data_IF_018171498746
#
_entry.id   IF_018171498746
#
_cell.length_a   1.000
_cell.length_b   1.000
_cell.length_c   1.000
_cell.angle_alpha   90.00
_cell.angle_beta   90.00
_cell.angle_gamma   90.00
#
_symmetry.space_group_name_H-M   'P 1'
#
loop_
_entity.id
_entity.type
_entity.pdbx_description
1 polymer ?
#
# COMPACT_ATOMS: atom_id res chain seq x y z
N UNK A 1 49.34 -13.18 -33.22
CA UNK A 1 49.29 -12.00 -32.52
C UNK A 1 48.03 -11.07 -32.21
N UNK A 2 47.66 -10.56 -33.63
CA UNK A 2 46.85 -9.49 -33.89
C UNK A 2 45.35 -10.25 -33.53
N UNK A 3 45.22 -11.31 -33.35
CA UNK A 3 43.72 -11.92 -32.73
C UNK A 3 43.55 -11.85 -31.18
N UNK A 4 44.83 -12.11 -30.36
CA UNK A 4 44.63 -11.85 -28.99
C UNK A 4 45.17 -10.49 -28.79
N UNK A 5 45.66 -9.58 -29.32
CA UNK A 5 45.28 -8.33 -29.08
C UNK A 5 43.69 -7.95 -29.13
N UNK A 6 42.90 -8.00 -29.87
CA UNK A 6 41.60 -7.61 -30.26
C UNK A 6 40.38 -8.51 -29.04
N UNK A 7 40.68 -9.65 -29.01
CA UNK A 7 40.54 -9.94 -27.75
C UNK A 7 40.44 -9.79 -26.52
N UNK A 8 41.89 -8.85 -26.59
CA UNK A 8 42.04 -8.25 -24.74
C UNK A 8 41.47 -7.19 -24.65
N UNK A 9 41.36 -6.44 -26.05
CA UNK A 9 40.60 -4.70 -26.54
C UNK A 9 38.85 -5.12 -26.19
N UNK A 10 38.22 -6.24 -26.53
CA UNK A 10 37.17 -6.33 -26.58
C UNK A 10 36.82 -6.51 -24.83
N UNK A 11 37.67 -7.20 -24.27
CA UNK A 11 37.75 -7.78 -22.17
C UNK A 11 37.98 -6.57 -21.97
N UNK A 12 38.72 -5.01 -22.50
CA UNK A 12 38.85 -4.15 -21.50
C UNK A 12 37.91 -2.66 -21.84
N UNK A 13 36.96 -2.96 -22.40
CA UNK A 13 35.62 -2.57 -22.75
C UNK A 13 34.13 -2.69 -21.71
N UNK A 14 34.28 -3.65 -20.39
CA UNK A 14 33.36 -3.35 -19.62
C UNK A 14 33.80 -1.58 -19.22
N UNK A 15 32.75 -0.97 -19.70
CA UNK A 15 31.89 -0.31 -19.21
C UNK A 15 31.83 -0.45 -17.78
N UNK A 16 32.21 0.13 -16.94
CA UNK A 16 32.47 0.43 -15.41
C UNK A 16 30.78 1.04 -15.52
N UNK A 17 29.58 0.02 -15.24
CA UNK A 17 28.19 0.94 -15.02
C UNK A 17 28.06 0.94 -13.91
N UNK A 18 27.06 1.40 -13.21
CA UNK A 18 25.91 1.54 -12.36
C UNK A 18 26.71 -0.05 -11.20
N UNK A 19 27.23 0.74 -9.75
CA UNK A 19 27.72 -0.54 -8.85
C UNK A 19 26.31 -0.76 -8.38
N UNK A 20 25.44 -1.59 -8.47
CA UNK A 20 24.05 -2.49 -8.33
C UNK A 20 24.12 -2.51 -6.78
N UNK A 21 25.26 -3.10 -5.99
CA UNK A 21 25.58 -3.70 -5.00
C UNK A 21 25.27 -2.56 -4.01
N UNK A 22 25.49 -1.30 -4.13
CA UNK A 22 25.19 -0.23 -3.07
C UNK A 22 23.58 0.03 -3.42
N UNK A 23 22.90 -0.38 -3.45
CA UNK A 23 21.41 0.24 -3.68
C UNK A 23 20.85 -1.66 -3.29
N UNK A 24 19.67 -1.00 -2.34
CA UNK A 24 18.95 -2.05 -1.89
C UNK A 24 18.51 -1.99 -3.24
N UNK A 25 18.37 -4.01 -3.08
CA UNK A 25 16.96 -4.07 -4.25
C UNK A 25 15.69 -4.47 -2.95
N UNK A 26 14.38 -5.02 -3.41
CA UNK A 26 13.61 -5.25 -3.11
C UNK A 26 13.68 -6.17 -1.59
N UNK A 27 14.26 -7.63 -2.01
CA UNK A 27 14.58 -8.27 -0.72
C UNK A 27 15.77 -7.79 0.30
N UNK A 28 16.31 -6.67 -0.59
CA UNK A 28 17.23 -5.87 1.08
C UNK A 28 16.43 -5.07 1.86
N UNK A 29 15.46 -4.75 1.70
CA UNK A 29 14.94 -3.62 2.08
C UNK A 29 13.47 -4.85 3.13
N UNK A 30 13.24 -4.31 4.68
CA UNK A 30 12.93 -5.11 5.09
C UNK A 30 11.46 -4.79 4.61
N UNK A 31 10.86 -3.82 4.70
CA UNK A 31 9.42 -3.35 4.77
C UNK A 31 8.79 -3.73 3.25
N UNK A 32 9.83 -3.61 1.82
CA UNK A 32 9.42 -4.12 0.64
C UNK A 32 9.56 -6.06 0.58
N UNK A 33 10.10 -6.25 0.88
CA UNK A 33 9.95 -7.79 1.68
C UNK A 33 8.83 -8.25 1.96
N UNK A 34 8.16 -7.77 3.14
CA UNK A 34 7.26 -8.24 4.07
C UNK A 34 6.07 -7.75 3.36
N UNK A 35 5.94 -7.05 2.26
CA UNK A 35 4.42 -6.43 1.83
C UNK A 35 4.54 -6.95 -0.01
N UNK A 36 6.01 -7.23 -0.42
CA UNK A 36 5.63 -8.33 -1.63
C UNK A 36 5.54 -10.07 -1.18
N UNK A 37 5.78 -10.29 -0.07
CA UNK A 37 5.32 -11.52 0.53
C UNK A 37 4.03 -11.76 0.24
N UNK A 38 3.09 -10.64 0.45
CA UNK A 38 2.05 -10.82 0.93
C UNK A 38 0.76 -11.42 -0.78
N UNK A 39 0.41 -12.15 -0.64
CA UNK A 39 -0.63 -13.35 -1.43
C UNK A 39 -1.94 -12.53 -1.72
N UNK A 40 -2.75 -12.44 -2.73
CA UNK A 40 -3.73 -11.99 -3.22
C UNK A 40 -4.83 -12.74 -2.40
N UNK A 41 -5.82 -12.14 -1.83
CA UNK A 41 -6.65 -12.74 -0.97
C UNK A 41 -7.76 -12.30 -0.59
N UNK A 42 -8.27 -12.74 0.50
CA UNK A 42 -9.74 -11.79 1.40
C UNK A 42 -9.02 -11.05 2.46
N UNK A 43 -8.77 -9.66 2.51
CA UNK A 43 -8.21 -9.01 2.50
C UNK A 43 -9.12 -8.63 4.61
N UNK A 44 -8.39 -8.96 5.80
CA UNK A 44 -8.88 -8.63 6.88
C UNK A 44 -9.08 -7.52 7.49
N UNK A 45 -8.99 -6.26 6.56
CA UNK A 45 -9.85 -5.09 7.11
C UNK A 45 -11.23 -4.65 7.06
N UNK A 46 -12.15 -4.61 8.14
CA UNK A 46 -13.56 -4.53 7.83
C UNK A 46 -14.01 -3.61 8.14
N UNK A 47 -15.15 -2.69 7.60
CA UNK A 47 -15.81 -1.55 7.97
C UNK A 47 -16.60 -1.19 9.19
N UNK A 48 -16.60 -0.43 10.26
CA UNK A 48 -17.75 -0.63 11.01
C UNK A 48 -19.10 0.31 10.54
N UNK A 49 -19.95 0.07 10.18
CA UNK A 49 -21.00 1.12 9.26
C UNK A 49 -21.64 2.01 10.27
N UNK A 50 -21.75 1.19 11.29
CA UNK A 50 -22.66 2.03 12.68
C UNK A 50 -21.80 2.90 13.24
N UNK A 51 -20.71 3.45 12.55
CA UNK A 51 -19.53 4.38 13.33
C UNK A 51 -19.84 5.61 12.76
N UNK A 52 -20.34 4.98 11.09
CA UNK A 52 -20.15 6.16 9.96
C UNK A 52 -20.99 8.02 10.18
N UNK A 53 -19.94 8.50 10.53
CA UNK A 53 -20.03 9.92 10.04
C UNK A 53 -20.08 10.69 9.17
N UNK A 54 -20.90 11.33 8.89
CA UNK A 54 -21.19 12.14 6.94
C UNK A 54 -20.65 13.74 7.49
N UNK A 55 -20.37 14.38 6.98
CA UNK A 55 -20.60 15.46 6.70
C UNK A 55 -21.16 15.67 5.51
N UNK A 56 -21.53 17.12 4.68
CA UNK A 56 -21.67 17.65 3.75
C UNK A 56 -20.89 17.20 2.27
N UNK A 57 -19.52 16.98 2.33
CA UNK A 57 -17.97 17.05 1.66
C UNK A 57 -17.10 15.92 2.14
N UNK A 58 -17.71 14.77 3.01
CA UNK A 58 -16.63 14.10 3.83
C UNK A 58 -17.26 13.13 4.47
N UNK A 59 -16.77 12.11 4.63
CA UNK A 59 -16.83 10.60 5.90
C UNK A 59 -15.43 10.12 6.55
N UNK A 60 -16.20 9.90 7.59
CA UNK A 60 -15.48 9.38 8.50
C UNK A 60 -15.69 7.69 8.96
N UNK A 61 -15.03 6.59 9.06
CA UNK A 61 -15.95 5.48 9.61
C UNK A 61 -14.61 4.65 10.01
N UNK A 62 -14.73 3.96 11.35
CA UNK A 62 -13.82 2.97 11.55
C UNK A 62 -13.64 1.70 10.83
N UNK A 63 -12.37 1.38 10.80
CA UNK A 63 -12.28 0.25 9.93
C UNK A 63 -11.65 -0.62 11.03
N UNK A 64 -11.78 -1.65 11.14
CA UNK A 64 -10.80 -2.99 11.89
C UNK A 64 -10.37 -4.23 11.52
N UNK A 65 -9.18 -4.15 11.93
CA UNK A 65 -8.15 -5.37 11.22
C UNK A 65 -8.69 -6.33 12.13
N UNK A 66 -9.45 -7.45 11.13
CA UNK A 66 -9.95 -8.77 11.83
C UNK A 66 -9.10 -10.08 12.65
N UNK A 67 -7.59 -9.68 12.09
CA UNK A 67 -6.35 -10.21 12.69
C UNK A 67 -5.92 -9.60 13.97
N UNK A 68 -5.80 -9.02 13.90
CA UNK A 68 -5.54 -8.34 15.18
C UNK A 68 -5.74 -7.05 16.56
N UNK A 69 -7.31 -6.85 15.77
CA UNK A 69 -7.88 -6.16 16.37
C UNK A 69 -7.50 -4.92 16.27
N UNK A 70 -7.08 -3.95 15.72
CA UNK A 70 -6.29 -2.89 15.88
C UNK A 70 -7.40 -1.65 14.95
N UNK A 71 -7.74 -0.73 15.26
CA UNK A 71 -8.48 0.07 14.61
C UNK A 71 -8.06 1.31 13.88
N UNK A 72 -8.45 1.51 12.39
CA UNK A 72 -8.00 2.36 12.08
C UNK A 72 -9.27 3.52 11.28
N UNK A 73 -8.87 4.67 10.97
CA UNK A 73 -10.17 5.76 11.13
C UNK A 73 -9.80 5.58 9.27
N UNK A 74 -10.77 5.56 8.63
CA UNK A 74 -10.95 5.50 7.14
C UNK A 74 -11.53 7.00 6.50
N UNK A 75 -11.31 7.97 6.21
CA UNK A 75 -11.66 9.25 5.87
C UNK A 75 -12.00 9.17 4.15
N UNK A 76 -12.88 9.88 3.74
CA UNK A 76 -12.88 10.06 2.39
C UNK A 76 -13.46 11.24 2.21
N UNK A 77 -13.26 12.10 1.22
CA UNK A 77 -13.44 13.71 1.03
C UNK A 77 -13.96 13.96 -0.84
N UNK A 78 -15.03 14.03 -1.04
CA UNK A 78 -15.12 14.98 -2.09
C UNK A 78 -14.50 16.30 -2.59
N UNK A 79 -13.72 16.25 -3.65
CA UNK A 79 -13.34 17.35 -3.51
C UNK A 79 -13.74 17.88 -5.47
N UNK A 80 -12.95 19.09 -5.37
CA UNK A 80 -13.43 20.03 -7.20
C UNK A 80 -12.94 19.13 -8.23
N UNK A 81 -13.51 18.96 -9.27
CA UNK A 81 -12.78 18.58 -10.76
C UNK A 81 -13.27 16.82 -10.78
N UNK A 82 -13.87 16.60 -9.20
CA UNK A 82 -14.46 14.95 -9.42
C UNK A 82 -13.56 13.90 -8.88
N UNK A 83 -12.40 14.89 -7.90
CA UNK A 83 -11.63 14.00 -7.44
C UNK A 83 -12.22 13.46 -5.95
N UNK A 84 -11.96 12.13 -5.08
CA UNK A 84 -11.59 11.96 -4.41
C UNK A 84 -10.28 11.55 -3.49
N UNK A 85 -10.44 12.34 -1.99
CA UNK A 85 -9.03 11.79 -1.40
C UNK A 85 -9.52 10.68 -0.31
N UNK A 86 -8.80 9.83 -0.09
CA UNK A 86 -9.06 8.72 0.61
C UNK A 86 -7.69 8.56 1.73
N UNK A 87 -8.32 8.38 3.36
CA UNK A 87 -7.42 8.61 4.04
C UNK A 87 -7.06 7.53 4.41
N UNK A 88 -6.52 6.74 5.17
CA UNK A 88 -6.55 5.58 6.16
C UNK A 88 -5.14 5.88 7.24
N UNK A 89 -5.77 6.43 8.63
CA UNK A 89 -4.96 6.29 9.05
C UNK A 89 -5.44 5.34 10.75
N UNK A 90 -3.91 5.20 11.34
CA UNK A 90 -4.34 4.39 12.89
C UNK A 90 -5.09 5.22 13.86
N UNK A 91 -6.16 4.63 14.45
CA UNK A 91 -7.16 5.29 14.87
C UNK A 91 -6.55 5.94 16.74
N UNK A 92 -5.23 5.15 16.82
CA UNK A 92 -4.92 5.17 18.23
C UNK A 92 -3.75 4.81 18.39
N UNK A 93 -2.48 5.55 17.62
CA UNK A 93 -1.26 5.18 17.29
C UNK A 93 -0.43 5.63 18.50
N UNK A 94 0.39 4.56 18.72
CA UNK A 94 1.31 4.74 19.71
C UNK A 94 2.40 6.37 19.84
N UNK A 95 2.63 6.68 18.26
CA UNK A 95 3.18 7.83 18.04
C UNK A 95 2.30 8.48 16.19
N UNK A 96 2.44 9.70 16.63
CA UNK A 96 1.58 10.63 15.18
C UNK A 96 2.49 9.82 13.83
N UNK A 97 1.93 8.96 13.10
CA UNK A 97 2.55 9.19 11.70
C UNK A 97 2.63 10.42 11.33
N UNK A 98 3.41 10.29 9.75
CA UNK A 98 4.11 11.14 9.20
C UNK A 98 3.12 11.70 8.64
N UNK A 99 2.04 12.74 8.07
CA UNK A 99 1.27 13.55 7.21
C UNK A 99 2.34 14.30 6.33
N UNK A 100 2.28 14.70 5.23
CA UNK A 100 2.75 15.81 4.62
C UNK A 100 2.31 16.62 4.70
N UNK A 101 3.01 18.31 5.44
CA UNK A 101 2.33 19.40 5.61
C UNK A 101 1.71 19.73 4.73
N UNK A 102 0.54 20.79 4.60
CA UNK A 102 0.28 21.26 3.68
C UNK A 102 1.75 23.07 3.38
N UNK A 103 1.68 22.74 2.33
CA UNK A 103 2.67 24.15 1.60
C UNK A 103 4.24 22.96 0.99
N UNK A 104 3.97 21.37 0.75
CA UNK A 104 5.28 21.19 0.65
C UNK A 104 4.84 20.33 -1.01
N UNK A 105 3.97 19.25 -0.57
CA UNK A 105 3.25 19.03 -2.00
C UNK A 105 2.37 19.50 -2.19
N UNK A 106 1.13 19.57 -1.07
CA UNK A 106 -0.46 20.54 -1.30
C UNK A 106 0.26 21.76 -1.09
N UNK A 107 -0.03 22.74 -2.37
CA UNK A 107 0.09 24.31 -2.84
C UNK A 107 -1.07 24.90 -1.29
N UNK A 108 -2.23 24.22 -1.14
CA UNK A 108 -3.37 24.86 -0.22
C UNK A 108 -4.01 23.26 0.20
N UNK A 109 -4.93 23.32 1.15
CA UNK A 109 -5.78 22.59 0.82
C UNK A 109 -6.71 22.70 -0.10
N UNK A 110 -7.36 21.20 -0.98
CA UNK A 110 -8.36 21.10 -1.69
C UNK A 110 -9.43 21.96 -1.67
N UNK A 111 -10.11 22.51 -2.34
CA UNK A 111 -11.62 22.83 -1.90
C UNK A 111 -12.33 21.64 -2.24
N UNK A 112 -13.24 21.51 -1.04
CA UNK A 112 -13.97 20.36 -0.68
C UNK A 112 -15.64 20.44 -1.71
N UNK A 113 -15.94 19.85 -2.12
CA UNK A 113 -17.26 19.27 -2.75
C UNK A 113 -18.09 18.34 -2.69
N UNK A 114 -19.36 19.09 -2.30
CA UNK A 114 -20.80 17.73 -1.45
C UNK A 114 -20.31 16.41 -2.26
N UNK A 115 -20.46 15.61 -1.52
CA UNK A 115 -20.67 13.65 -1.25
C UNK A 115 -21.56 13.49 -0.73
N UNK A 116 -22.39 13.31 -1.78
CA UNK A 116 -23.99 12.63 -1.64
C UNK A 116 -23.98 11.09 -1.06
N UNK A 117 -24.64 11.37 0.14
CA UNK A 117 -24.46 9.45 0.24
C UNK A 117 -26.00 8.93 0.02
N UNK A 118 -26.02 8.06 -0.09
CA UNK A 118 -26.75 6.78 -0.97
C UNK A 118 -27.78 5.73 0.07
N UNK A 119 -27.13 5.89 1.29
CA UNK A 119 -27.18 4.88 2.10
C UNK A 119 -26.60 3.38 2.15
N UNK A 120 -26.73 2.35 2.70
CA UNK A 120 -26.32 1.24 2.85
C UNK A 120 -27.06 0.59 2.36
N UNK A 121 -26.68 -0.71 1.26
CA UNK A 121 -27.33 -1.41 0.71
C UNK A 121 -26.14 -2.79 0.19
N UNK A 122 -26.75 -3.97 0.56
CA UNK A 122 -25.91 -5.17 -0.25
C UNK A 122 -24.28 -4.95 0.66
N UNK A 123 -24.30 -5.03 1.84
CA UNK A 123 -23.22 -4.47 2.45
C UNK A 123 -21.89 -3.06 1.55
N UNK A 124 -22.92 -2.24 0.81
CA UNK A 124 -21.89 -1.56 0.17
C UNK A 124 -22.44 -0.16 0.84
N UNK A 125 -20.99 1.28 0.70
CA UNK A 125 -21.89 2.06 1.03
C UNK A 125 -21.24 3.41 0.12
N UNK A 126 -22.45 3.46 -0.05
CA UNK A 126 -22.34 4.79 -1.95
C UNK A 126 -22.15 5.91 -1.54
N UNK A 127 -21.45 6.48 -2.13
CA UNK A 127 -21.07 7.92 -2.23
C UNK A 127 -21.20 8.66 -3.68
N UNK A 128 -21.79 9.58 -4.12
CA UNK A 128 -21.33 10.72 -5.60
C UNK A 128 -21.03 11.86 -5.19
N UNK A 129 -20.54 12.34 -6.30
CA UNK A 129 -19.49 13.24 -6.40
C UNK A 129 -19.86 13.49 -7.77
N UNK A 130 -20.72 14.75 -8.20
CA UNK A 130 -21.37 14.94 -9.38
C UNK A 130 -21.77 13.58 -10.52
N UNK A 131 -21.47 13.66 -11.21
CA UNK A 131 -21.84 12.29 -11.81
C UNK A 131 -20.75 11.45 -11.29
N UNK A 132 -19.73 11.28 -11.37
CA UNK A 132 -19.16 10.22 -10.47
C UNK A 132 -18.94 9.62 -9.31
N UNK A 133 -18.93 8.33 -8.96
CA UNK A 133 -19.46 7.73 -8.16
C UNK A 133 -18.02 7.06 -6.98
N UNK A 134 -18.22 6.80 -5.80
CA UNK A 134 -17.27 5.64 -4.88
C UNK A 134 -17.89 4.94 -4.28
N UNK A 135 -17.40 3.59 -4.22
CA UNK A 135 -18.41 2.62 -3.17
C UNK A 135 -17.64 2.04 -2.47
N UNK A 136 -17.99 1.73 -1.37
CA UNK A 136 -17.20 1.27 -0.26
C UNK A 136 -18.04 0.12 0.34
N UNK A 137 -17.24 -0.88 0.15
CA UNK A 137 -17.51 -2.63 0.26
C UNK A 137 -17.05 -2.79 1.44
N UNK A 138 -18.06 -3.15 2.70
CA UNK A 138 -17.76 -3.19 4.12
C UNK A 138 -17.11 -4.53 4.80
N UNK A 139 -16.88 -5.63 3.62
CA UNK A 139 -16.51 -6.85 4.12
C UNK A 139 -15.78 -7.64 3.01
N UNK A 140 -15.17 -7.36 2.27
CA UNK A 140 -13.54 -6.96 3.03
C UNK A 140 -13.34 -5.34 2.73
N UNK A 141 -13.15 -4.51 3.46
CA UNK A 141 -12.94 -3.68 2.81
C UNK A 141 -12.38 -3.28 1.55
N UNK A 142 -12.83 -2.35 0.82
CA UNK A 142 -12.62 -2.26 -1.12
C UNK A 142 -13.05 -0.60 -1.02
N UNK A 143 -12.34 -0.22 -1.78
CA UNK A 143 -12.94 1.05 -2.27
C UNK A 143 -13.15 1.46 -3.76
N UNK A 144 -14.29 1.26 -4.81
CA UNK A 144 -14.58 0.65 -6.08
C UNK A 144 -14.99 2.70 -6.59
N UNK A 145 -14.11 3.02 -7.42
CA UNK A 145 -14.60 4.72 -8.32
C UNK A 145 -15.06 4.20 -9.49
N UNK A 146 -16.22 4.96 -10.03
CA UNK A 146 -16.58 4.93 -11.28
C UNK A 146 -16.42 6.50 -11.98
N UNK A 147 -16.23 6.41 -13.01
CA UNK A 147 -16.97 7.35 -13.67
C UNK A 147 -18.05 7.22 -14.62
N UNK A 148 -19.50 8.37 -14.17
CA UNK A 148 -21.16 7.84 -14.41
C UNK A 148 -20.94 6.45 -13.32
N UNK A 149 -21.25 5.58 -14.47
CA UNK A 149 -21.98 4.06 -13.70
C UNK A 149 -20.48 3.06 -14.61
N UNK A 150 -19.26 3.59 -15.06
CA UNK A 150 -18.43 2.54 -15.20
C UNK A 150 -17.09 2.37 -14.58
N UNK A 151 -16.84 1.44 -13.72
CA UNK A 151 -15.72 1.23 -13.16
C UNK A 151 -14.67 1.53 -13.87
N UNK A 152 -13.47 2.65 -13.00
CA UNK A 152 -12.19 2.62 -13.42
C UNK A 152 -10.93 2.46 -12.65
N UNK A 153 -11.58 2.64 -11.29
CA UNK A 153 -10.20 2.03 -10.44
C UNK A 153 -10.76 1.48 -9.10
N UNK A 154 -10.28 0.71 -8.18
CA UNK A 154 -10.58 -0.10 -7.03
C UNK A 154 -9.57 0.18 -6.00
N UNK A 155 -9.12 0.11 -5.22
CA UNK A 155 -8.23 0.45 -3.86
C UNK A 155 -8.64 -0.75 -2.87
N UNK A 156 -8.00 -1.73 -2.62
CA UNK A 156 -7.71 -2.87 -2.15
C UNK A 156 -8.48 -3.84 -2.52
N UNK A 157 -8.48 -4.09 -4.17
CA UNK A 157 -9.42 -5.43 -4.96
C UNK A 157 -8.70 -6.85 -4.27
N UNK A 158 -7.37 -6.24 -4.49
CA UNK A 158 -6.61 -8.38 -4.33
C UNK A 158 -6.55 -8.10 -2.88
N UNK A 159 -7.19 -7.25 -2.15
CA UNK A 159 -6.73 -7.65 -0.67
C UNK A 159 -5.32 -7.59 -0.13
N UNK A 160 -4.26 -6.81 -0.79
CA UNK A 160 -3.38 -6.42 -0.13
C UNK A 160 -2.66 -5.07 0.17
N UNK A 161 -3.68 -4.66 1.05
CA UNK A 161 -3.64 -3.87 2.32
C UNK A 161 -3.36 -4.46 3.55
N UNK A 162 -2.19 -3.67 3.61
CA UNK A 162 -1.53 -3.50 4.80
C UNK A 162 -0.82 -2.44 5.54
N UNK A 163 -1.47 -2.06 7.00
CA UNK A 163 -1.02 -1.11 7.52
C UNK A 163 0.17 -1.96 9.08
N UNK A 164 0.97 -1.65 8.99
CA UNK A 164 1.88 -2.26 10.17
C UNK A 164 1.68 -1.29 11.64
N UNK A 165 0.30 -1.61 11.69
CA UNK A 165 0.45 -0.61 13.08
C UNK A 165 1.60 -0.29 14.35
N UNK A 166 1.26 0.56 14.78
CA UNK A 166 2.34 0.96 16.01
C UNK A 166 2.84 0.13 17.03
N UNK A 167 3.78 -0.44 17.52
CA UNK A 167 3.95 -1.72 18.59
C UNK A 167 5.72 -0.85 19.17
N UNK A 168 5.10 -1.38 20.47
CA UNK A 168 6.52 -1.38 21.35
C UNK A 168 7.26 -2.73 20.91
N UNK A 169 8.18 -2.62 21.15
CA UNK A 169 9.74 -4.00 21.14
C UNK A 169 9.15 -4.99 22.30
N UNK A 170 8.67 -6.14 22.26
CA UNK A 170 8.50 -6.97 23.01
C UNK A 170 9.60 -7.19 23.62
N UNK A 171 10.36 -7.01 24.99
CA UNK A 171 11.40 -7.51 25.64
C UNK A 171 11.77 -8.71 25.76
N UNK A 172 13.14 -9.41 25.83
CA UNK A 172 13.12 -10.89 25.62
C UNK A 172 12.47 -11.50 27.20
N UNK A 173 12.71 -10.20 28.05
CA UNK A 173 12.24 -10.92 29.37
C UNK A 173 10.48 -10.72 29.35
N UNK A 174 10.05 -10.33 28.68
CA UNK A 174 8.46 -10.41 28.20
C UNK A 174 7.83 -11.74 27.22
N UNK A 175 8.99 -11.87 26.54
CA UNK A 175 9.49 -13.60 25.81
C UNK A 175 9.18 -15.03 26.42
N UNK A 176 10.47 -14.39 27.35
CA UNK A 176 11.11 -15.43 28.21
C UNK A 176 9.74 -15.82 29.44
N UNK A 177 9.27 -14.66 30.04
CA UNK A 177 7.89 -14.88 30.79
C UNK A 177 6.69 -15.37 29.55
N UNK A 178 6.03 -15.18 28.85
CA UNK A 178 5.16 -15.99 27.95
C UNK A 178 5.88 -18.00 28.09
N UNK A 179 6.88 -17.94 27.58
CA UNK A 179 7.48 -19.35 27.47
C UNK A 179 7.60 -19.96 28.63
N UNK A 180 7.74 -19.26 29.41
CA UNK A 180 7.74 -20.10 31.37
C UNK A 180 6.27 -19.89 31.77
N UNK A 181 5.44 -19.27 31.63
CA UNK A 181 3.77 -19.29 31.82
C UNK A 181 3.41 -20.16 31.27
N UNK A 182 4.00 -20.10 29.88
CA UNK A 182 3.47 -21.66 29.11
C UNK A 182 3.62 -22.68 29.85
N UNK A 183 5.22 -22.95 29.83
CA UNK A 183 5.43 -24.31 30.44
C UNK A 183 5.24 -24.62 32.02
N UNK A 184 4.69 -23.74 32.87
CA UNK A 184 4.22 -23.88 33.87
C UNK A 184 2.73 -24.18 33.59
N UNK A 185 1.89 -23.08 32.51
CA UNK A 185 0.58 -24.09 32.29
C UNK A 185 0.15 -25.10 32.03
N UNK A 186 1.05 -26.16 31.84
CA UNK A 186 0.98 -27.42 31.73
C UNK A 186 0.29 -27.91 32.74
N UNK A 187 -0.71 -29.19 32.92
CA UNK A 187 -1.51 -29.49 34.26
C UNK A 187 -0.56 -30.26 34.86
N UNK A 188 0.08 -29.52 35.65
CA UNK A 188 0.54 -30.98 37.37
C UNK A 188 -0.57 -30.84 37.26
N UNK A 189 -1.16 -32.68 37.81
CA UNK A 189 -2.09 -33.14 38.36
C UNK A 189 -1.74 -32.95 39.76
N UNK A 190 -2.55 -32.72 40.34
CA UNK A 190 -2.51 -32.13 41.94
C UNK A 190 -3.90 -32.87 42.75
N UNK A 191 -3.48 -33.72 43.68
CA UNK A 191 -4.21 -34.14 44.30
C UNK A 191 -4.94 -33.53 45.22
N UNK A 192 -6.30 -33.12 45.36
CA UNK A 192 -7.06 -31.77 46.52
C UNK A 192 -6.87 -31.82 47.62
N UNK A 193 -7.38 -30.87 48.05
CA UNK A 193 -7.46 -30.30 49.06
C UNK A 193 -7.57 -28.67 49.73
N UNK A 194 -8.88 -28.09 49.61
CA UNK A 194 -9.58 -27.13 50.34
C UNK A 194 -8.70 -25.68 50.59
N UNK A 195 -9.16 -24.58 49.88
CA UNK A 195 -10.07 -23.59 50.78
C UNK A 195 -9.65 -21.94 51.02
N UNK A 196 -9.35 -20.92 49.81
CA UNK A 196 -10.58 -19.79 50.43
C UNK A 196 -10.45 -18.60 49.03
N UNK A 197 -11.41 -18.04 49.19
CA UNK A 197 -11.69 -16.74 48.31
C UNK A 197 -10.63 -15.88 48.19
N UNK A 198 -10.64 -15.44 46.81
CA UNK A 198 -10.39 -14.27 46.68
C UNK A 198 -10.84 -13.96 44.92
N UNK A 199 -11.21 -12.97 44.86
CA UNK A 199 -11.77 -12.72 43.24
C UNK A 199 -11.12 -11.44 42.40
N UNK A 200 -10.13 -12.15 41.08
CA UNK A 200 -9.95 -10.80 40.25
C UNK A 200 -9.71 -11.15 38.82
N UNK A 201 -10.73 -11.99 37.89
CA UNK A 201 -10.91 -11.94 36.50
C UNK A 201 -10.15 -10.64 36.11
N UNK A 202 -9.30 -11.29 35.91
CA UNK A 202 -8.37 -10.05 34.43
C UNK A 202 -8.60 -10.96 33.22
N UNK A 203 -9.77 -10.04 32.38
CA UNK A 203 -10.04 -10.73 30.95
C UNK A 203 -9.15 -10.51 30.23
N UNK A 204 -7.62 -11.45 30.16
CA UNK A 204 -6.92 -11.13 29.44
C UNK A 204 -7.15 -11.30 27.97
N UNK A 205 -7.90 -10.61 27.12
CA UNK A 205 -7.41 -10.78 25.96
C UNK A 205 -6.32 -10.73 25.18
N UNK A 206 -5.96 -12.47 25.15
CA UNK A 206 -4.79 -12.56 24.21
C UNK A 206 -4.88 -11.98 22.57
N UNK A 207 -4.16 -10.76 22.12
CA UNK A 207 -3.59 -10.30 21.32
C UNK A 207 -3.01 -11.29 20.81
N UNK A 208 -3.38 -12.03 19.30
CA UNK A 208 -2.50 -12.71 18.51
C UNK A 208 -1.25 -12.12 18.26
N UNK A 209 -0.26 -12.39 19.09
CA UNK A 209 1.00 -11.34 18.58
C UNK A 209 1.07 -11.91 16.99
N UNK A 210 1.61 -11.21 16.09
CA UNK A 210 1.83 -11.21 15.07
C UNK A 210 2.90 -11.67 14.66
N UNK A 211 3.25 -12.45 13.82
CA UNK A 211 4.61 -13.68 13.86
C UNK A 211 5.45 -11.94 13.60
N UNK A 212 6.71 -11.96 14.53
CA UNK A 212 8.22 -11.13 14.58
C UNK A 212 8.77 -11.90 13.68
N UNK A 213 8.66 -11.33 12.28
CA UNK A 213 8.81 -12.12 11.22
C UNK A 213 10.93 -11.53 11.22
N UNK A 214 11.68 -11.91 10.61
CA UNK A 214 13.06 -11.57 9.97
C UNK A 214 13.06 -10.10 9.77
N UNK A 215 14.00 -8.98 9.81
CA UNK A 215 13.96 -7.77 9.22
C UNK A 215 12.89 -6.73 9.90
N UNK A 216 12.23 -7.30 10.72
CA UNK A 216 10.98 -6.42 11.71
C UNK A 216 11.64 -5.30 12.31
N UNK A 217 12.99 -5.25 13.26
CA UNK A 217 13.58 -4.16 13.58
C UNK A 217 15.21 -3.93 13.29
N UNK A 218 16.17 -3.64 14.02
CA UNK A 218 17.17 -3.97 13.37
C UNK A 218 17.63 -4.39 12.08
N UNK A 219 17.83 -3.19 11.49
CA UNK A 219 18.42 -3.45 10.16
C UNK A 219 20.02 -3.03 9.72
N UNK A 220 20.75 -4.53 8.98
CA UNK A 220 21.94 -3.67 8.72
C UNK A 220 22.23 -3.80 6.72
N UNK A 221 22.98 -2.47 6.16
CA UNK A 221 23.24 -2.21 4.82
C UNK A 221 24.87 -1.68 4.51
N UNK A 222 25.59 -2.74 4.20
CA UNK A 222 27.06 -2.44 3.74
C UNK A 222 27.37 -1.77 4.96
N UNK A 223 27.80 -2.03 6.57
CA UNK A 223 28.24 -2.14 7.65
C UNK A 223 27.03 -0.79 7.85
N UNK A 224 26.15 -0.20 7.45
CA UNK A 224 25.35 1.27 8.01
C UNK A 224 24.24 0.35 9.18
N UNK A 225 23.67 0.78 9.84
CA UNK A 225 22.84 -0.42 11.10
C UNK A 225 21.95 0.92 10.81
N UNK A 226 20.61 0.44 10.49
CA UNK A 226 19.61 1.32 11.08
C UNK A 226 18.82 0.47 12.43
N UNK A 227 18.66 1.80 13.40
CA UNK A 227 18.45 0.78 14.84
C UNK A 227 16.89 0.99 14.68
N UNK A 228 16.04 1.58 13.69
CA UNK A 228 14.44 1.24 13.31
C UNK A 228 14.14 1.63 15.11
N UNK A 229 13.96 2.59 15.82
CA UNK A 229 13.04 2.54 17.01
C UNK A 229 11.65 2.14 17.10
N UNK A 230 11.20 2.81 16.24
CA UNK A 230 9.35 2.14 15.85
C UNK A 230 9.30 0.83 15.27
N UNK A 231 10.05 0.27 14.55
CA UNK A 231 10.17 -1.27 14.42
C UNK A 231 8.96 -1.03 13.01
N UNK A 232 7.93 -1.63 12.85
CA UNK A 232 7.44 -1.98 11.06
C UNK A 232 6.35 -0.91 11.32
N UNK A 233 6.32 0.42 10.73
CA UNK A 233 5.90 1.35 10.48
C UNK A 233 4.91 1.52 9.18
N UNK A 234 5.15 0.30 8.32
CA UNK A 234 5.04 0.78 6.40
C UNK A 234 3.64 0.32 6.48
N UNK A 235 3.12 1.22 5.19
CA UNK A 235 2.24 1.13 4.66
C UNK A 235 1.42 0.47 3.37
N UNK A 236 0.49 0.16 2.92
CA UNK A 236 0.53 -0.23 1.56
C UNK A 236 -0.64 -0.84 1.10
N UNK A 237 -1.21 -1.15 -0.52
CA UNK A 237 -2.20 -1.32 -0.65
C UNK A 237 -2.20 -1.80 -2.28
N UNK A 238 -2.96 -2.67 -2.77
CA UNK A 238 -3.15 -2.47 -4.00
C UNK A 238 -4.26 -1.96 -5.12
N UNK A 239 -3.79 -1.10 -5.84
CA UNK A 239 -5.12 -0.41 -6.85
C UNK A 239 -4.83 -0.99 -8.07
N UNK A 240 -6.03 -1.56 -8.50
CA UNK A 240 -6.20 -1.75 -9.58
C UNK A 240 -7.01 -0.33 -10.68
N UNK A 241 -6.37 -0.48 -12.01
CA UNK A 241 -6.78 0.29 -13.25
C UNK A 241 -8.01 -1.11 -14.25
N UNK A 242 -8.88 -0.25 -14.17
CA UNK A 242 -10.19 -0.96 -15.03
C UNK A 242 -10.53 -0.36 -16.22
N UNK A 243 -10.20 -1.81 -16.74
CA UNK A 243 -9.68 -1.05 -18.68
C UNK A 243 -9.22 -0.15 -18.79
N UNK A 244 -7.71 -0.73 -18.45
CA UNK A 244 -6.42 0.28 -18.67
C UNK A 244 -4.84 -0.90 -18.76
N UNK A 245 -4.89 -0.46 -20.39
CA UNK A 245 -3.67 -1.77 -20.35
C UNK A 245 -2.40 -1.53 -19.85
N UNK A 246 -2.06 0.02 -19.71
CA UNK A 246 -0.89 0.82 -19.91
C UNK A 246 -0.71 1.79 -18.71
N UNK A 247 0.60 2.26 -17.53
CA UNK A 247 0.14 3.05 -16.62
C UNK A 247 1.42 3.23 -16.72
N UNK A 248 1.61 4.58 -16.51
CA UNK A 248 2.62 6.07 -16.59
C UNK A 248 2.81 6.78 -15.36
N UNK A 249 4.12 7.41 -15.66
CA UNK A 249 4.22 8.63 -14.17
C UNK A 249 5.08 7.80 -12.98
N UNK A 250 4.71 7.96 -11.92
CA UNK A 250 6.03 7.17 -10.71
C UNK A 250 7.71 7.52 -11.32
N UNK A 251 7.95 8.64 -11.81
CA UNK A 251 9.23 9.45 -12.10
C UNK A 251 10.01 9.10 -10.81
N UNK A 252 11.40 9.22 -10.62
CA UNK A 252 12.62 9.67 -11.90
C UNK A 252 12.71 8.10 -12.10
N UNK A 253 12.83 7.26 -13.32
CA UNK A 253 13.33 5.88 -13.34
C UNK A 253 14.26 6.15 -15.08
N UNK A 254 15.03 5.67 -15.22
CA UNK A 254 15.62 5.64 -16.37
C UNK A 254 14.90 4.01 -17.48
N UNK A 255 13.89 4.29 -17.58
CA UNK A 255 13.32 3.22 -18.22
C UNK A 255 11.95 3.82 -19.40
N UNK A 256 11.46 3.07 -19.66
CA UNK A 256 10.40 3.41 -21.08
C UNK A 256 8.88 4.00 -20.52
N UNK A 257 8.67 5.23 -20.85
CA UNK A 257 7.41 6.25 -20.71
C UNK A 257 6.34 5.44 -20.04
N UNK A 258 5.52 4.26 -20.82
CA UNK A 258 4.33 3.23 -20.43
C UNK A 258 5.71 2.59 -19.33
N UNK A 259 4.94 2.27 -18.18
CA UNK A 259 5.51 1.16 -17.21
C UNK A 259 5.25 -0.41 -17.61
N UNK A 260 6.59 -0.79 -16.85
CA UNK A 260 6.71 -2.59 -17.31
C UNK A 260 6.22 -3.12 -16.14
N UNK A 261 5.78 -4.24 -16.40
CA UNK A 261 5.41 -5.33 -15.19
C UNK A 261 6.37 -5.16 -14.98
N UNK A 262 7.01 -5.89 -13.53
CA UNK A 262 7.41 -6.24 -12.23
C UNK A 262 7.86 -7.49 -11.96
N UNK A 263 6.99 -8.35 -12.48
CA UNK A 263 7.49 -10.03 -12.14
C UNK A 263 8.04 -10.54 -11.77
N UNK A 264 9.41 -10.02 -12.00
CA UNK A 264 10.39 -10.78 -13.06
C UNK A 264 11.68 -10.10 -12.68
N UNK A 265 10.93 -8.64 -11.89
CA UNK A 265 12.30 -7.67 -11.56
C UNK A 265 12.03 -7.62 -10.43
N UNK A 266 12.73 -6.22 -9.66
CA UNK A 266 12.41 -5.74 -8.94
C UNK A 266 11.39 -4.60 -9.06
N UNK A 267 10.60 -4.15 -8.09
CA UNK A 267 9.68 -3.25 -8.06
C UNK A 267 9.85 -2.12 -8.85
N UNK A 268 9.71 -0.74 -8.94
CA UNK A 268 10.20 0.56 -9.46
C UNK A 268 10.46 1.04 -7.71
N UNK A 269 11.51 1.66 -7.90
CA UNK A 269 11.82 2.15 -6.52
C UNK A 269 11.81 3.80 -6.28
N UNK A 270 11.13 4.52 -5.06
CA UNK A 270 10.48 5.58 -5.12
C UNK A 270 11.74 5.88 -3.52
N UNK A 271 13.02 6.63 -4.00
CA UNK A 271 13.85 7.15 -3.07
C UNK A 271 14.63 7.97 -4.02
N UNK A 272 14.87 9.27 -3.01
CA UNK A 272 15.94 9.82 -3.73
C UNK A 272 17.51 10.26 -3.65
N UNK A 273 18.22 8.73 -4.80
CA UNK A 273 19.18 8.88 -4.03
C UNK A 273 20.57 9.21 -5.57
N UNK A 274 21.94 9.28 -5.13
CA UNK A 274 22.40 9.93 -6.33
C UNK A 274 23.22 8.42 -6.84
N UNK A 275 22.92 8.07 -8.24
CA UNK A 275 23.05 6.62 -8.88
C UNK A 275 24.35 7.30 -9.87
N UNK A 276 25.47 7.30 -9.31
CA UNK A 276 26.83 7.61 -10.22
C UNK A 276 26.51 6.21 -11.66
N UNK A 277 26.19 7.19 -13.10
CA UNK A 277 26.56 6.16 -14.66
C UNK A 277 25.52 5.55 -14.09
N UNK A 278 23.95 5.53 -14.00
CA UNK A 278 22.93 4.91 -13.80
C UNK A 278 22.81 4.31 -15.05
N UNK A 279 22.20 2.42 -14.93
CA UNK A 279 21.80 1.95 -16.27
C UNK A 279 20.59 2.29 -16.78
N UNK A 280 20.43 1.79 -18.03
CA UNK A 280 18.96 2.51 -18.77
C UNK A 280 18.04 1.70 -18.55
N UNK A 281 17.03 1.10 -18.68
CA UNK A 281 15.58 0.49 -18.70
C UNK A 281 15.96 -0.87 -17.69
N UNK A 282 15.60 0.17 -16.72
CA UNK A 282 15.24 -0.43 -15.32
C UNK A 282 14.84 -0.07 -13.93
N UNK A 283 14.09 -0.34 -13.50
CA UNK A 283 12.95 -0.08 -12.31
C UNK A 283 13.90 0.73 -10.69
N UNK A 284 15.07 1.08 -11.09
CA UNK A 284 16.14 1.52 -9.62
C UNK A 284 15.77 2.96 -9.58
N UNK A 285 15.42 3.36 -8.13
CA UNK A 285 15.15 4.91 -8.00
C UNK A 285 16.76 5.88 -8.70
N UNK A 286 16.36 6.59 -8.91
CA UNK A 286 17.03 7.69 -9.18
C UNK A 286 16.77 9.18 -8.07
N UNK A 287 17.21 10.52 -8.84
CA UNK A 287 17.54 11.52 -7.56
C UNK A 287 16.07 12.10 -7.81
N UNK A 288 14.97 11.82 -7.74
CA UNK A 288 13.74 12.50 -7.65
C UNK A 288 12.71 11.32 -7.56
N UNK A 289 11.65 11.76 -6.50
CA UNK A 289 10.16 10.56 -7.02
C UNK A 289 8.94 11.87 -6.95
N UNK A 290 7.97 11.12 -7.82
CA UNK A 290 6.66 11.90 -7.83
C UNK A 290 5.88 10.41 -7.30
N UNK A 291 5.24 10.22 -6.41
CA UNK A 291 4.21 9.06 -6.51
C UNK A 291 2.91 9.35 -7.23
N UNK A 292 2.92 10.04 -8.40
CA UNK A 292 1.80 10.11 -9.03
C UNK A 292 1.48 8.88 -10.47
N UNK A 293 0.81 8.15 -10.24
CA UNK A 293 0.73 7.13 -11.57
C UNK A 293 -0.80 7.49 -12.54
N UNK A 294 -0.17 7.76 -13.56
CA UNK A 294 -1.63 7.75 -14.53
C UNK A 294 -2.07 6.73 -15.77
N UNK A 295 -3.38 6.20 -15.45
CA UNK A 295 -4.01 5.11 -16.48
C UNK A 295 -4.75 5.67 -17.62
N UNK A 296 -4.38 5.70 -18.99
CA UNK A 296 -4.72 6.10 -19.94
C UNK A 296 -5.45 5.22 -20.90
N UNK A 297 -6.54 5.10 -21.71
CA UNK A 297 -7.36 4.55 -22.58
C UNK A 297 -7.78 5.39 -23.39
N UNK A 298 -8.70 5.16 -24.78
CA UNK A 298 -9.56 6.09 -25.56
C UNK A 298 -10.15 6.68 -24.72
N UNK A 299 -11.25 6.13 -24.57
CA UNK A 299 -12.21 6.58 -23.37
C UNK A 299 -11.92 7.47 -22.01
N UNK A 300 -10.96 7.19 -20.85
CA UNK A 300 -10.85 7.51 -19.89
C UNK A 300 -9.00 7.80 -19.67
N UNK A 301 -8.91 8.62 -18.96
CA UNK A 301 -7.41 9.37 -18.01
C UNK A 301 -7.99 8.73 -16.41
N UNK A 302 -6.97 7.94 -15.89
CA UNK A 302 -7.41 8.42 -14.21
C UNK A 302 -6.00 8.25 -13.73
N UNK A 303 -5.70 9.24 -12.90
CA UNK A 303 -4.73 9.72 -11.97
C UNK A 303 -4.32 8.97 -10.52
N UNK A 304 -3.87 8.39 -10.00
CA UNK A 304 -3.53 8.30 -8.74
C UNK A 304 -2.70 9.01 -7.95
N UNK A 305 -2.39 10.42 -6.92
CA UNK A 305 -1.23 10.40 -6.68
C UNK A 305 -1.34 10.04 -5.21
N UNK A 306 -0.27 8.88 -4.89
CA UNK A 306 -0.20 8.37 -3.40
C UNK A 306 0.87 9.77 -2.86
N UNK A 307 -0.15 9.94 -1.55
CA UNK A 307 0.68 11.30 -0.61
C UNK A 307 1.75 10.93 0.72
N UNK A 308 2.38 10.25 -0.17
CA UNK A 308 3.40 9.63 0.71
C UNK A 308 5.46 9.85 0.33
N UNK A 309 6.33 10.46 1.07
CA UNK A 309 7.23 11.06 0.99
C UNK A 309 8.10 10.02 1.78
N UNK A 310 7.99 8.72 1.96
CA UNK A 310 9.27 7.97 2.56
C UNK A 310 9.59 7.15 1.54
N UNK A 311 9.91 5.81 1.80
CA UNK A 311 10.81 5.43 0.59
C UNK A 311 9.87 4.29 0.29
N UNK A 312 9.43 4.53 -0.78
CA UNK A 312 7.89 3.58 -1.69
C UNK A 312 8.54 2.60 -2.69
N UNK A 313 7.60 1.64 -2.97
CA UNK A 313 8.26 0.15 -4.03
C UNK A 313 6.51 0.47 -4.50
N UNK A 314 6.95 0.08 -6.19
CA UNK A 314 5.41 0.22 -6.91
C UNK A 314 5.51 -1.22 -7.74
N UNK A 315 4.83 -2.03 -7.31
CA UNK A 315 4.58 -3.70 -8.31
C UNK A 315 3.83 -3.38 -9.08
N UNK A 316 3.92 -3.32 -10.58
CA UNK A 316 3.15 -3.71 -11.83
C UNK A 316 2.54 -5.23 -12.22
N UNK A 317 1.15 -5.60 -12.06
CA UNK A 317 0.83 -6.35 -12.39
C UNK A 317 0.32 -6.02 -13.89
N UNK A 318 0.13 -6.32 -15.05
CA UNK A 318 -0.68 -6.21 -16.52
C UNK A 318 -0.93 -7.11 -17.37
N UNK A 319 -2.64 -7.51 -17.82
CA UNK A 319 -2.66 -8.31 -18.19
C UNK A 319 -2.07 -8.94 -19.76
N UNK A 320 -1.68 -8.38 -20.53
CA UNK A 320 -0.21 -7.66 -21.38
C UNK A 320 0.68 -8.59 -21.26
N UNK A 321 1.05 -8.70 -20.33
CA UNK A 321 2.15 -9.18 -19.76
C UNK A 321 1.88 -10.92 -18.94
N UNK A 322 0.76 -11.33 -17.96
CA UNK A 322 0.29 -11.90 -17.23
C UNK A 322 -0.94 -12.82 -17.16
N UNK A 323 -1.50 -13.48 -18.66
CA UNK A 323 -3.01 -14.04 -18.49
C UNK A 323 -2.66 -15.00 -17.42
N UNK A 324 -2.39 -15.51 -16.58
CA UNK A 324 -1.97 -16.31 -15.42
C UNK A 324 -2.86 -15.97 -14.08
N UNK A 325 -3.52 -15.06 -13.68
CA UNK A 325 -4.03 -14.62 -12.62
C UNK A 325 -5.23 -14.00 -12.46
N UNK A 326 -6.08 -13.65 -13.56
CA UNK A 326 -7.19 -13.25 -13.32
C UNK A 326 -8.77 -14.13 -13.33
N UNK A 327 -8.77 -15.35 -13.52
CA UNK A 327 -9.97 -15.93 -13.36
C UNK A 327 -10.90 -15.77 -12.41
N UNK A 328 -10.54 -14.91 -11.20
CA UNK A 328 -11.28 -14.54 -9.77
C UNK A 328 -11.82 -13.21 -9.80
N UNK A 329 -11.33 -11.90 -10.67
CA UNK A 329 -11.60 -10.36 -10.37
C UNK A 329 -12.47 -9.88 -11.52
N UNK A 330 -12.69 -10.57 -12.25
CA UNK A 330 -13.30 -9.45 -12.92
C UNK A 330 -14.84 -10.11 -12.75
N UNK A 331 -15.36 -11.00 -12.17
CA UNK A 331 -16.33 -11.44 -11.64
C UNK A 331 -17.01 -10.32 -10.58
N UNK A 332 -16.44 -9.84 -9.70
CA UNK A 332 -16.84 -9.04 -8.95
C UNK A 332 -17.08 -7.63 -9.00
N UNK A 333 -16.90 -6.83 -10.33
CA UNK A 333 -17.01 -5.82 -10.44
C UNK A 333 -17.41 -5.66 -11.83
N UNK A 334 -16.50 -5.76 -12.99
CA UNK A 334 -16.86 -5.90 -14.32
C UNK A 334 -18.33 -7.14 -14.96
N UNK A 335 -18.63 -8.30 -13.81
CA UNK A 335 -19.42 -8.70 -14.50
C UNK A 335 -19.45 -9.90 -15.67
N UNK A 336 -18.08 -10.55 -15.82
CA UNK A 336 -17.96 -11.53 -16.40
C UNK A 336 -17.27 -10.70 -18.24
N UNK A 337 -16.91 -9.82 -18.31
CA UNK A 337 -16.63 -8.88 -19.61
C UNK A 337 -14.74 -9.31 -19.21
N UNK A 338 -13.93 -9.85 -20.08
CA UNK A 338 -12.88 -9.79 -20.20
C UNK A 338 -12.53 -8.49 -20.64
N UNK A 339 -12.17 -7.41 -19.56
CA UNK A 339 -11.89 -6.15 -19.53
C UNK A 339 -10.45 -6.04 -19.15
N UNK A 340 -9.67 -5.16 -20.17
CA UNK A 340 -8.12 -4.54 -19.92
C UNK A 340 -8.15 -4.19 -18.49
N UNK A 341 -6.59 -4.91 -18.00
CA UNK A 341 -6.18 -4.61 -16.68
C UNK A 341 -4.97 -4.41 -16.26
N UNK A 342 -4.94 -3.44 -15.58
CA UNK A 342 -3.81 -3.04 -14.67
C UNK A 342 -3.73 -3.40 -13.60
N UNK A 343 -3.04 -3.87 -12.79
CA UNK A 343 -2.85 -3.99 -11.09
C UNK A 343 -1.69 -3.59 -10.79
N UNK A 344 -1.95 -2.51 -9.69
CA UNK A 344 -0.55 -2.20 -9.00
C UNK A 344 -0.36 -2.28 -7.52
N UNK A 345 1.06 -2.71 -6.46
CA UNK A 345 0.76 -2.85 -5.17
C UNK A 345 1.81 -1.68 -4.93
N UNK A 346 1.11 -0.72 -4.17
CA UNK A 346 2.20 0.83 -3.86
C UNK A 346 2.33 0.25 -2.14
N UNK A 347 3.80 0.34 -1.92
CA UNK A 347 3.91 0.15 -0.18
C UNK A 347 4.98 1.17 0.13
N UNK A 348 5.06 1.74 1.52
CA UNK A 348 5.62 3.16 1.82
C UNK A 348 6.30 2.73 3.33
N UNK A 349 7.57 3.13 3.35
CA UNK A 349 8.31 2.53 4.84
C UNK A 349 7.49 3.31 6.33
N UNK A 350 7.30 4.27 5.80
CA UNK A 350 6.56 4.88 7.00
C UNK A 350 4.92 5.88 6.20
N UNK A 351 4.43 6.52 7.17
CA UNK A 351 3.37 7.41 7.20
C UNK A 351 1.87 7.09 7.32
N UNK A 352 1.35 7.67 6.65
CA UNK A 352 -0.24 6.90 6.34
C UNK A 352 -0.73 6.83 4.56
N UNK A 353 -1.74 6.10 4.65
CA UNK A 353 -2.53 6.01 3.65
C UNK A 353 -3.21 7.31 3.29
N UNK A 354 -2.64 8.10 2.20
CA UNK A 354 -3.56 9.38 1.52
C UNK A 354 -3.10 9.17 -0.15
N UNK A 355 -4.76 9.01 -0.04
CA UNK A 355 -4.41 8.71 -1.81
C UNK A 355 -5.88 9.47 -2.73
N UNK A 356 -5.37 10.69 -3.60
CA UNK A 356 -6.09 11.57 -4.52
C UNK A 356 -6.39 9.74 -5.72
N UNK A 357 -7.55 10.06 -6.04
CA UNK A 357 -8.15 9.22 -7.42
C UNK A 357 -8.81 10.62 -8.24
N UNK A 358 -7.96 11.27 -8.91
CA UNK A 358 -8.38 11.93 -10.47
C UNK A 358 -9.18 10.99 -11.00
N UNK A 359 -9.99 11.48 -11.61
CA UNK A 359 -11.49 10.83 -12.78
C UNK A 359 -11.16 11.21 -13.91
N UNK A 360 -10.31 12.32 -14.40
CA UNK A 360 -10.04 12.59 -16.14
C UNK A 360 -11.51 13.69 -16.07
N UNK A 361 -11.93 13.38 -17.84
CA UNK A 361 -11.90 12.25 -18.27
C UNK A 361 -10.45 12.39 -19.40
N UNK A 362 -9.88 13.26 -19.41
CA UNK A 362 -8.80 13.30 -20.64
C UNK A 362 -7.25 13.75 -19.84
N UNK A 363 -6.23 13.22 -20.48
CA UNK A 363 -5.10 13.84 -19.69
C UNK A 363 -5.24 15.07 -19.75
N UNK A 364 -5.33 16.17 -20.25
CA UNK A 364 -5.36 17.58 -20.39
C UNK A 364 -5.94 18.01 -18.53
N UNK A 365 -6.85 17.21 -18.19
CA UNK A 365 -8.04 17.12 -17.21
C UNK A 365 -7.24 16.83 -16.03
N UNK A 366 -6.33 15.66 -16.01
CA UNK A 366 -5.23 15.61 -14.45
C UNK A 366 -4.59 16.55 -14.58
N UNK A 367 -4.44 17.33 -15.55
CA UNK A 367 -3.39 18.75 -14.91
C UNK A 367 -3.81 20.16 -14.88
N UNK A 368 -4.84 20.19 -15.19
CA UNK A 368 -5.84 21.48 -15.05
C UNK A 368 -6.97 21.10 -15.27
N UNK A 369 -7.95 22.33 -14.82
CA UNK A 369 -9.37 22.36 -14.51
C UNK A 369 -10.45 21.79 -15.95
N UNK A 370 -11.06 21.47 -15.69
CA UNK A 370 -11.99 20.96 -16.68
C UNK A 370 -12.91 21.24 -16.75
#
# INVERSE_FOLDING_TARGET
MRQFSLVLGVLLSTCLGVHRENFRTCDQSGFCKRHRSLQPGRSSYVVQPSTLRISETSLMVDVINTKNNVRFLLQGYGLINGIFRVKLVEAEPIRDRYEIPIGITLFAEPVEEKLVYHGKKDGKLTFSLGDNKMVININPLRLDFFIKDKPVASLNALGLLKFEHSRTKQSWLSSLASSFFSLLSQPFRETQKEGHDASQSVDGQQKKDEEEGPDSWEETFKGFKDTKPNGPTSVGLDIAFLDFSYVYGIPEHADSFALKATKNTDPYRLFNVDVFEYDLYNPMALYGHVPLMVAHNEKNTVGVFFQNAAEGWIDIQSDAADKSLFENLADYVTGNEEVAQTNTHWYFEDGVIDIFVLLGPSPRCLQTVC
#
